data_IF_023743965580
#
_entry.id   IF_023743965580
#
_cell.length_a   1.000
_cell.length_b   1.000
_cell.length_c   1.000
_cell.angle_alpha   90.00
_cell.angle_beta   90.00
_cell.angle_gamma   90.00
#
_symmetry.space_group_name_H-M   'P 1'
#
loop_
_entity.id
_entity.type
_entity.pdbx_description
1 polymer ?
#
# COMPACT_ATOMS: atom_id res chain seq x y z
N UNK A 1 -5.90 5.97 25.78
CA UNK A 1 -5.36 5.39 24.91
C UNK A 1 -4.02 5.85 24.16
N UNK A 2 -3.08 5.82 23.40
CA UNK A 2 -2.32 6.64 22.76
C UNK A 2 -2.66 6.77 21.67
N UNK A 3 -3.14 8.06 21.25
CA UNK A 3 -3.51 8.87 20.09
C UNK A 3 -2.59 8.14 18.68
N UNK A 4 -3.53 7.59 18.28
CA UNK A 4 -3.06 6.87 16.67
C UNK A 4 -2.96 8.14 15.43
N UNK A 5 -1.79 8.38 14.97
CA UNK A 5 -1.63 9.17 13.78
C UNK A 5 -1.42 8.36 12.30
N UNK A 6 -2.12 8.59 11.19
CA UNK A 6 -2.02 7.84 9.87
C UNK A 6 -1.11 8.97 9.50
N UNK A 7 0.18 8.63 8.86
CA UNK A 7 1.06 9.29 8.46
C UNK A 7 0.70 9.01 6.85
N UNK A 8 -0.32 9.39 6.15
CA UNK A 8 -0.15 8.61 4.41
C UNK A 8 -1.98 9.66 4.28
N UNK A 9 -1.83 9.97 3.07
CA UNK A 9 -2.99 10.63 2.27
C UNK A 9 -3.66 9.78 1.57
N UNK A 10 -3.44 8.69 1.56
CA UNK A 10 -4.20 7.50 1.15
C UNK A 10 -5.80 7.35 1.75
N UNK A 11 -6.90 7.35 0.93
CA UNK A 11 -8.32 7.36 1.95
C UNK A 11 -8.84 6.26 1.63
N UNK A 12 -7.65 5.10 0.93
CA UNK A 12 -7.92 3.61 1.02
C UNK A 12 -7.13 3.33 2.45
N UNK A 13 -6.07 3.77 2.71
CA UNK A 13 -5.86 3.10 3.94
C UNK A 13 -6.65 3.69 5.55
N UNK A 14 -7.12 4.92 5.39
CA UNK A 14 -7.41 5.64 6.18
C UNK A 14 -8.96 4.82 6.12
N UNK A 15 -9.81 4.49 5.20
CA UNK A 15 -10.91 3.19 5.18
C UNK A 15 -10.50 2.45 5.46
N UNK A 16 -9.61 1.41 5.28
CA UNK A 16 -9.27 0.13 6.46
C UNK A 16 -8.82 0.26 7.89
N UNK A 17 -8.86 1.41 8.29
CA UNK A 17 -7.97 1.66 9.62
C UNK A 17 -9.65 1.52 10.28
N UNK A 18 -10.73 2.68 9.63
CA UNK A 18 -12.10 2.17 10.18
C UNK A 18 -12.53 1.10 9.98
N UNK A 19 -12.70 0.36 9.28
CA UNK A 19 -13.17 -0.92 9.18
C UNK A 19 -12.42 -1.64 10.23
N UNK A 20 -11.47 -1.82 10.47
CA UNK A 20 -10.72 -2.55 11.55
C UNK A 20 -11.22 -2.30 13.47
N UNK A 21 -11.91 -1.03 13.24
CA UNK A 21 -12.29 -0.40 14.67
C UNK A 21 -11.27 0.89 14.85
N UNK A 22 -10.46 1.17 14.34
CA UNK A 22 -9.61 2.25 14.57
C UNK A 22 -10.23 3.92 14.00
N UNK A 23 -11.15 4.61 14.29
CA UNK A 23 -11.95 5.58 14.09
C UNK A 23 -11.51 6.78 14.33
N UNK A 24 -10.93 6.94 15.77
CA UNK A 24 -10.15 7.93 16.43
C UNK A 24 -8.28 7.66 15.80
N UNK A 25 -8.33 8.32 14.50
CA UNK A 25 -7.04 8.75 13.93
C UNK A 25 -6.80 10.03 13.88
N UNK A 26 -5.51 11.00 13.87
CA UNK A 26 -5.14 12.19 12.84
C UNK A 26 -4.46 11.64 11.56
N UNK A 27 -4.25 12.27 10.58
CA UNK A 27 -4.19 12.14 9.07
C UNK A 27 -3.23 13.29 9.26
N UNK A 28 -1.38 13.06 8.87
CA UNK A 28 -0.31 13.94 8.99
C UNK A 28 0.37 13.14 7.96
N UNK A 29 0.68 13.76 6.47
CA UNK A 29 1.34 13.21 5.84
C UNK A 29 2.52 14.22 5.32
N UNK A 30 3.84 13.13 5.31
CA UNK A 30 5.14 13.77 5.74
C UNK A 30 5.28 14.02 3.94
N UNK A 31 5.80 15.09 3.66
CA UNK A 31 6.89 15.25 2.73
C UNK A 31 8.01 14.58 2.57
N UNK A 32 7.77 13.25 1.68
CA UNK A 32 8.97 12.14 1.21
C UNK A 32 9.25 12.34 -0.33
N UNK A 33 10.62 12.15 -0.34
CA UNK A 33 11.02 11.69 -2.30
C UNK A 33 11.01 10.58 -1.90
N UNK A 34 10.00 9.61 -2.48
CA UNK A 34 10.56 8.09 -2.58
C UNK A 34 11.54 7.51 -3.30
N UNK A 35 12.82 7.63 -2.67
CA UNK A 35 14.21 7.14 -3.05
C UNK A 35 14.14 5.81 -2.58
N UNK A 36 15.10 4.94 -3.10
CA UNK A 36 15.55 3.66 -2.56
C UNK A 36 16.96 3.23 -2.82
N UNK A 37 17.70 2.29 -2.10
CA UNK A 37 18.94 1.71 -2.43
C UNK A 37 18.63 0.48 -3.59
N UNK A 38 19.46 0.56 -5.07
CA UNK A 38 19.69 -0.68 -5.66
C UNK A 38 19.47 -2.11 -5.24
N UNK A 39 19.06 -2.87 -5.79
CA UNK A 39 19.27 -4.05 -5.18
C UNK A 39 18.41 -4.80 -4.33
N UNK A 40 17.77 -3.87 -3.33
CA UNK A 40 16.61 -4.46 -2.40
C UNK A 40 15.98 -5.36 -3.01
N UNK A 41 14.96 -6.27 -2.75
CA UNK A 41 14.12 -7.24 -3.09
C UNK A 41 13.15 -6.42 -2.87
N UNK A 42 11.57 -7.17 -3.14
CA UNK A 42 10.29 -6.35 -3.16
C UNK A 42 9.90 -6.27 -2.00
N UNK A 43 10.02 -6.90 -0.49
CA UNK A 43 10.19 -6.54 0.61
C UNK A 43 10.69 -5.54 1.45
N UNK A 44 11.97 -5.51 1.28
CA UNK A 44 13.00 -4.47 1.51
C UNK A 44 12.72 -2.80 1.00
N UNK A 45 12.44 -3.01 -0.12
CA UNK A 45 11.83 -2.00 -0.94
C UNK A 45 11.08 -1.20 -0.03
N UNK A 46 10.18 -1.97 -0.11
CA UNK A 46 8.38 -1.32 0.76
C UNK A 46 9.00 -1.05 2.10
N UNK A 47 9.44 -1.71 2.28
CA UNK A 47 9.79 -1.69 3.87
C UNK A 47 10.85 -0.91 4.10
N UNK A 48 12.03 -0.51 3.50
CA UNK A 48 12.85 0.65 3.54
C UNK A 48 11.82 2.44 3.42
N UNK A 49 10.56 1.96 2.05
CA UNK A 49 10.29 3.46 1.53
C UNK A 49 9.34 3.86 3.27
N UNK A 50 8.62 2.44 3.64
CA UNK A 50 7.59 2.80 4.99
C UNK A 50 8.41 3.52 5.91
N UNK A 51 9.84 2.76 6.14
CA UNK A 51 10.61 3.52 7.24
C UNK A 51 10.81 4.69 7.10
N UNK A 52 11.31 5.02 6.11
CA UNK A 52 11.61 6.55 5.76
C UNK A 52 10.45 7.83 6.22
N UNK A 53 9.60 7.32 5.28
CA UNK A 53 7.65 8.17 5.64
C UNK A 53 7.98 8.28 7.11
N UNK A 54 7.62 7.08 7.56
CA UNK A 54 7.89 7.08 9.73
C UNK A 54 8.84 7.92 10.13
N UNK A 55 10.38 8.24 9.76
CA UNK A 55 11.23 9.10 10.09
C UNK A 55 11.21 10.51 9.83
N UNK A 56 10.68 10.52 8.63
CA UNK A 56 9.75 12.25 8.71
C UNK A 56 8.62 12.25 9.16
N UNK A 57 7.87 11.86 9.64
CA UNK A 57 6.84 11.43 9.94
C UNK A 57 7.11 12.06 11.39
N UNK A 58 8.29 11.32 12.24
CA UNK A 58 8.67 12.06 13.76
C UNK A 58 8.65 13.02 13.71
N UNK A 59 8.65 14.25 13.35
CA UNK A 59 8.58 15.58 13.06
C UNK A 59 7.37 16.53 13.08
N UNK A 60 6.10 15.60 12.81
CA UNK A 60 4.93 16.36 12.69
C UNK A 60 4.67 15.09 13.87
N UNK A 61 5.16 15.14 14.98
CA UNK A 61 3.55 13.64 15.76
C UNK A 61 5.00 13.54 17.12
N UNK A 62 4.25 13.73 18.25
CA UNK A 62 4.83 13.86 19.83
C UNK A 62 5.44 12.28 19.68
N UNK A 63 6.47 12.45 20.40
CA UNK A 63 6.89 10.93 20.94
C UNK A 63 5.55 9.73 21.54
N UNK A 64 4.26 10.19 22.44
CA UNK A 64 3.80 9.42 22.90
C UNK A 64 2.43 8.76 21.60
N UNK A 65 2.92 9.48 20.72
CA UNK A 65 1.77 8.96 19.60
C UNK A 65 2.19 7.78 18.87
N UNK A 66 1.31 7.26 18.04
CA UNK A 66 1.54 6.14 17.37
C UNK A 66 1.40 6.00 16.14
N UNK A 67 2.42 6.06 15.59
CA UNK A 67 2.87 6.64 14.01
C UNK A 67 2.66 5.16 13.07
N UNK A 68 1.84 5.14 11.91
CA UNK A 68 1.60 4.59 11.12
C UNK A 68 1.51 4.82 9.88
N UNK A 69 2.96 4.57 9.24
CA UNK A 69 3.37 4.61 8.03
C UNK A 69 2.81 3.38 7.17
N UNK A 70 2.76 3.83 5.57
CA UNK A 70 2.48 2.22 4.57
C UNK A 70 3.35 2.59 3.65
N UNK A 71 3.90 1.78 3.11
CA UNK A 71 4.21 1.94 1.57
C UNK A 71 3.73 0.94 0.27
N UNK A 72 3.08 0.87 -0.71
CA UNK A 72 2.72 -0.04 -1.34
C UNK A 72 3.17 -0.04 -2.85
N UNK A 73 3.67 -1.21 -3.34
CA UNK A 73 4.52 -1.26 -4.86
C UNK A 73 3.70 -2.47 -5.61
N UNK A 74 3.84 -2.15 -6.50
CA UNK A 74 3.35 -3.69 -7.49
C UNK A 74 4.53 -4.22 -8.37
N UNK A 75 5.14 -5.61 -7.93
CA UNK A 75 6.17 -6.15 -9.18
C UNK A 75 5.80 -7.15 -10.29
N UNK A 76 6.60 -6.64 -11.09
CA UNK A 76 6.18 -7.65 -12.10
C UNK A 76 7.76 -8.06 -12.77
N UNK A 77 8.13 -9.74 -12.61
CA UNK A 77 9.70 -9.89 -12.82
C UNK A 77 10.01 -8.65 -11.60
N UNK A 78 11.36 -8.52 -12.59
CA UNK A 78 12.09 -7.62 -12.07
C UNK A 78 12.23 -5.77 -12.08
N UNK A 79 10.75 -5.85 -12.58
CA UNK A 79 10.09 -4.00 -13.18
C UNK A 79 9.24 -3.67 -11.23
N UNK A 80 9.23 -2.51 -11.14
CA UNK A 80 8.52 -2.01 -10.60
C UNK A 80 7.64 -1.27 -10.69
N UNK A 81 6.33 -1.01 -10.88
CA UNK A 81 5.33 -0.48 -10.97
C UNK A 81 4.59 0.53 -10.54
N UNK A 82 5.01 1.62 -9.93
CA UNK A 82 4.80 2.60 -9.36
C UNK A 82 2.98 3.17 -9.98
N UNK A 83 2.65 4.20 -9.80
CA UNK A 83 1.82 4.92 -9.98
C UNK A 83 1.76 5.14 -11.22
N UNK A 84 0.94 5.36 -12.40
CA UNK A 84 1.36 5.69 -13.75
C UNK A 84 1.63 7.15 -13.88
N UNK A 85 2.13 7.55 -14.83
CA UNK A 85 2.71 9.33 -14.87
C UNK A 85 1.43 9.45 -15.93
N UNK A 86 0.84 8.66 -16.93
CA UNK A 86 0.00 9.19 -17.59
C UNK A 86 -1.19 8.09 -18.20
N UNK A 87 -1.98 8.20 -18.91
CA UNK A 87 -2.86 7.20 -19.54
C UNK A 87 -2.11 6.12 -20.35
N UNK A 88 -0.77 6.98 -20.96
CA UNK A 88 -0.04 6.07 -22.04
C UNK A 88 0.56 4.81 -21.45
N UNK A 89 1.50 4.98 -19.83
CA UNK A 89 1.67 4.61 -19.19
C UNK A 89 0.91 3.92 -18.48
N UNK A 90 -0.63 3.97 -17.85
CA UNK A 90 -1.43 3.21 -17.50
C UNK A 90 -1.88 1.68 -18.13
N UNK A 91 -1.46 2.50 -19.57
CA UNK A 91 -1.56 0.92 -20.99
C UNK A 91 -0.60 0.43 -20.93
N UNK A 92 0.34 0.41 -20.45
CA UNK A 92 1.73 -0.20 -20.89
C UNK A 92 1.52 -0.91 -19.47
N UNK A 93 1.43 -0.29 -18.38
CA UNK A 93 1.60 -1.15 -16.87
C UNK A 93 0.27 -2.50 -17.27
N UNK A 94 -0.52 -2.00 -17.82
CA UNK A 94 -1.92 -2.68 -17.71
C UNK A 94 -1.84 -3.87 -18.75
N UNK A 95 -1.04 -3.61 -20.03
CA UNK A 95 -0.75 -4.63 -21.29
C UNK A 95 0.48 -5.55 -20.91
N UNK A 96 1.18 -4.55 -19.60
CA UNK A 96 2.48 -5.95 -19.40
C UNK A 96 1.65 -6.80 -18.27
N UNK A 97 0.93 -6.22 -17.46
CA UNK A 97 -0.01 -7.38 -16.25
C UNK A 97 -1.07 -8.46 -16.95
N UNK A 98 -1.79 -7.71 -17.91
CA UNK A 98 -2.81 -8.61 -18.58
C UNK A 98 -2.17 -9.78 -18.56
N UNK A 99 -3.23 -11.12 -18.47
CA UNK A 99 -2.74 -12.39 -18.24
C UNK A 99 -1.77 -13.17 -17.74
N UNK A 100 -1.54 -12.49 -16.77
CA UNK A 100 0.01 -12.90 -16.01
C UNK A 100 -0.64 -12.70 -14.25
N UNK A 101 0.81 -13.34 -13.80
CA UNK A 101 0.90 -13.27 -12.16
C UNK A 101 1.85 -11.97 -12.38
N UNK A 102 1.34 -10.91 -10.79
CA UNK A 102 2.29 -10.08 -10.64
C UNK A 102 2.17 -10.65 -8.71
N UNK A 103 3.11 -9.46 -8.48
CA UNK A 103 3.41 -9.53 -6.88
C UNK A 103 3.05 -7.96 -6.18
N UNK A 104 2.37 -7.73 -5.45
CA UNK A 104 1.92 -6.92 -4.45
C UNK A 104 2.48 -6.58 -3.30
N UNK A 105 3.70 -5.88 -3.15
CA UNK A 105 4.19 -5.63 -1.38
C UNK A 105 3.90 -4.57 -1.03
N UNK A 106 3.55 -4.13 0.52
CA UNK A 106 3.32 -3.45 1.10
C UNK A 106 4.04 -3.96 2.44
N UNK A 107 5.03 -2.68 2.85
CA UNK A 107 5.39 -2.36 3.76
C UNK A 107 4.72 -1.42 4.86
N UNK A 108 4.96 -1.69 5.90
CA UNK A 108 4.48 -0.80 7.15
C UNK A 108 5.30 -0.78 8.52
N UNK A 109 4.89 0.56 8.70
CA UNK A 109 6.17 0.49 9.81
C UNK A 109 5.15 1.46 11.11
N UNK A 110 5.12 1.02 12.24
CA UNK A 110 4.63 1.33 13.47
C UNK A 110 5.48 1.97 14.16
N UNK A 111 5.34 3.29 14.41
CA UNK A 111 6.35 4.01 15.46
C UNK A 111 5.61 4.41 16.83
N UNK A 112 5.97 4.63 18.08
CA UNK A 112 6.05 5.28 19.13
C UNK A 112 7.41 6.09 19.69
N UNK A 113 7.84 7.23 19.82
CA UNK A 113 8.95 7.68 19.99
C UNK A 113 10.40 6.89 19.17
N UNK A 114 10.75 6.39 20.13
CA UNK A 114 12.47 5.47 19.62
C UNK A 114 11.56 3.85 19.22
N UNK A 115 11.17 3.40 19.82
CA UNK A 115 10.54 1.76 19.01
C UNK A 115 9.83 2.34 18.18
N UNK A 116 10.24 1.10 16.62
CA UNK A 116 9.80 1.38 15.78
C UNK A 116 9.84 -0.45 15.17
N UNK A 117 8.83 -0.80 14.87
CA UNK A 117 8.65 -1.70 13.94
C UNK A 117 8.34 -1.74 12.48
N UNK A 118 9.30 -2.38 11.55
CA UNK A 118 8.71 -2.15 10.26
C UNK A 118 8.09 -3.83 9.70
N UNK A 119 7.60 -4.06 9.32
CA UNK A 119 6.90 -5.37 7.93
C UNK A 119 6.59 -5.45 7.17
N UNK A 120 6.23 -6.49 6.29
CA UNK A 120 6.00 -6.12 4.93
C UNK A 120 5.13 -7.60 4.62
N UNK A 121 3.86 -7.28 3.85
CA UNK A 121 3.01 -8.33 3.04
C UNK A 121 3.08 -8.75 2.04
N UNK A 122 3.26 -9.78 1.72
CA UNK A 122 2.92 -9.79 -0.47
C UNK A 122 2.22 -10.93 -0.73
N UNK A 123 1.23 -10.21 -1.61
CA UNK A 123 0.24 -11.11 -2.36
C UNK A 123 0.36 -11.24 -3.92
N UNK A 124 0.58 -12.33 -4.19
CA UNK A 124 0.24 -12.88 -5.71
C UNK A 124 -0.92 -12.62 -6.23
N UNK A 125 -0.87 -11.85 -7.46
CA UNK A 125 -2.02 -11.43 -8.24
C UNK A 125 -2.65 -11.78 -9.08
N UNK A 126 -3.63 -12.59 -9.88
CA UNK A 126 -3.57 -12.93 -11.28
C UNK A 126 -4.05 -12.33 -12.04
N UNK A 127 -4.11 -11.51 -12.89
CA UNK A 127 -4.86 -10.93 -14.03
C UNK A 127 -5.44 -12.13 -15.31
N UNK A 128 -6.56 -12.15 -15.71
CA UNK A 128 -7.22 -12.32 -16.90
C UNK A 128 -6.50 -11.98 -18.16
N UNK A 129 -6.65 -12.48 -19.14
CA UNK A 129 -6.50 -11.75 -20.68
C UNK A 129 -7.65 -10.96 -20.73
N UNK A 130 -6.99 -9.92 -21.13
CA UNK A 130 -8.08 -8.63 -21.36
C UNK A 130 -7.56 -7.93 -22.76
N UNK A 131 -8.29 -7.43 -23.92
CA UNK A 131 -8.04 -6.90 -24.79
C UNK A 131 -7.62 -5.45 -24.76
N UNK A 132 -6.67 -4.67 -25.85
CA UNK A 132 -6.70 -3.39 -25.40
C UNK A 132 -7.62 -2.34 -25.27
N UNK A 133 -8.50 -2.84 -25.88
CA UNK A 133 -10.04 -1.78 -26.19
C UNK A 133 -10.70 -2.04 -24.81
N UNK A 134 -10.61 -3.15 -24.00
CA UNK A 134 -11.10 -3.13 -22.54
C UNK A 134 -10.43 -2.47 -21.31
N UNK A 135 -8.45 -2.59 -21.81
CA UNK A 135 -7.80 -1.61 -21.22
C UNK A 135 -8.20 -0.31 -21.13
N UNK A 136 -8.11 -0.22 -22.15
CA UNK A 136 -8.08 1.70 -22.55
C UNK A 136 -9.97 1.75 -22.01
N UNK A 137 -10.61 1.11 -22.11
CA UNK A 137 -11.92 1.60 -21.27
C UNK A 137 -12.24 1.78 -20.32
N UNK A 138 -11.18 0.62 -18.91
CA UNK A 138 -10.92 1.11 -17.96
C UNK A 138 -9.70 1.73 -17.61
N UNK A 139 -9.26 2.43 -18.28
CA UNK A 139 -8.53 3.70 -18.18
C UNK A 139 -8.93 5.08 -18.00
N UNK A 140 -10.19 5.23 -19.33
CA UNK A 140 -11.27 6.00 -19.16
C UNK A 140 -12.16 6.11 -18.20
N UNK A 141 -11.81 5.77 -17.38
CA UNK A 141 -12.43 5.43 -16.04
C UNK A 141 -12.00 6.68 -15.03
N UNK A 142 -10.46 6.50 -14.88
CA UNK A 142 -9.97 7.69 -14.41
C UNK A 142 -9.05 6.67 -12.86
N UNK A 143 -9.91 5.75 -12.57
CA UNK A 143 -9.63 4.61 -11.41
C UNK A 143 -8.38 4.12 -11.87
N UNK A 144 -7.47 4.03 -12.19
CA UNK A 144 -5.87 3.91 -12.42
C UNK A 144 -5.20 4.41 -12.32
N UNK A 145 -5.36 5.98 -12.31
CA UNK A 145 -4.23 7.21 -12.16
C UNK A 145 -3.66 7.35 -10.60
N UNK A 146 -4.32 6.95 -9.72
CA UNK A 146 -3.79 6.94 -8.41
C UNK A 146 -3.28 5.17 -7.71
N UNK A 147 -3.12 4.61 -8.72
CA UNK A 147 -2.66 3.15 -8.15
C UNK A 147 -1.29 2.51 -8.34
N UNK A 148 -0.59 2.34 -7.79
CA UNK A 148 0.69 1.46 -8.27
C UNK A 148 -0.05 0.29 -9.27
N UNK A 149 0.95 0.24 -10.22
CA UNK A 149 0.48 -0.70 -11.15
C UNK A 149 -0.86 -0.37 -11.75
N UNK A 150 -1.52 0.66 -11.87
CA UNK A 150 -2.03 1.26 -12.60
C UNK A 150 -3.60 0.42 -12.35
N UNK A 151 -4.19 -0.36 -11.50
CA UNK A 151 -5.18 -0.90 -11.76
C UNK A 151 -5.76 -1.02 -9.43
N UNK A 152 -7.39 -0.63 -9.38
CA UNK A 152 -7.96 -1.02 -7.62
C UNK A 152 -8.58 -2.15 -7.90
N UNK A 153 -8.24 -2.87 -7.13
CA UNK A 153 -9.09 -4.53 -6.41
C UNK A 153 -9.84 -4.34 -6.10
N UNK A 154 -10.40 -3.14 -5.47
CA UNK A 154 -11.94 -2.45 -4.65
C UNK A 154 -12.84 -2.17 -5.88
N UNK A 155 -12.26 -1.94 -6.96
CA UNK A 155 -13.19 -1.06 -7.92
C UNK A 155 -13.18 -1.72 -9.01
N UNK A 156 -13.58 -1.06 -10.06
CA UNK A 156 -13.58 -1.78 -11.60
C UNK A 156 -12.37 -2.40 -11.70
N UNK A 157 -11.00 -2.20 -11.69
CA UNK A 157 -9.89 -3.10 -12.15
C UNK A 157 -10.38 -4.33 -11.03
N UNK A 158 -11.20 -4.85 -10.44
CA UNK A 158 -11.44 -6.16 -9.98
C UNK A 158 -11.56 -7.08 -11.15
N UNK A 159 -12.42 -6.43 -12.35
CA UNK A 159 -12.84 -7.31 -13.63
C UNK A 159 -11.84 -7.34 -14.09
N UNK A 160 -10.72 -7.40 -14.12
CA UNK A 160 -9.44 -7.73 -14.75
C UNK A 160 -8.73 -8.80 -13.02
N UNK A 161 -8.78 -9.28 -12.17
CA UNK A 161 -8.18 -9.55 -11.18
C UNK A 161 -8.99 -11.13 -11.34
N UNK A 162 -8.42 -12.26 -11.60
CA UNK A 162 -9.01 -13.85 -11.90
C UNK A 162 -8.55 -14.40 -10.27
N UNK A 163 -7.67 -14.37 -9.44
CA UNK A 163 -7.19 -14.89 -8.79
C UNK A 163 -6.34 -13.74 -7.51
N UNK A 164 -6.11 -13.97 -6.60
CA UNK A 164 -5.35 -13.88 -5.29
C UNK A 164 -5.03 -14.92 -4.50
N UNK A 165 -3.29 -15.13 -4.46
CA UNK A 165 -3.35 -15.39 -3.44
C UNK A 165 -2.23 -15.19 -2.30
N UNK A 166 -2.77 -14.27 -0.66
CA UNK A 166 -2.21 -14.10 -0.17
C UNK A 166 -3.16 -13.31 0.43
N UNK A 167 -3.29 -11.76 0.78
CA UNK A 167 -3.68 -10.68 1.46
C UNK A 167 -4.57 -9.70 0.76
N UNK A 168 -6.07 -10.12 0.75
CA UNK A 168 -6.78 -9.19 0.09
C UNK A 168 -6.62 -7.36 0.49
N UNK A 169 -6.39 -7.52 1.97
CA UNK A 169 -5.68 -5.74 2.36
C UNK A 169 -4.23 -5.57 1.77
N UNK A 170 -3.98 -6.33 1.98
CA UNK A 170 -2.06 -5.97 1.30
C UNK A 170 -2.76 -5.74 0.29
N UNK A 171 -3.20 -6.07 -0.89
CA UNK A 171 -3.41 -5.58 -2.29
C UNK A 171 -4.01 -4.63 -2.28
N UNK A 172 -4.78 -4.02 -1.41
CA UNK A 172 -5.70 -2.88 -1.54
C UNK A 172 -4.73 -1.37 -0.92
N UNK A 173 -3.52 -1.96 -0.05
CA UNK A 173 -2.42 -1.18 0.21
C UNK A 173 -1.84 -0.86 1.45
N UNK A 174 -3.24 -1.52 2.88
CA UNK A 174 -2.55 -1.83 4.02
C UNK A 174 -2.93 -2.93 4.70
N UNK A 175 -1.93 -4.24 5.04
CA UNK A 175 -2.02 -5.57 5.35
C UNK A 175 -2.84 -5.47 6.69
N UNK A 176 -3.77 -5.36 7.22
CA UNK A 176 -4.54 -4.91 8.36
C UNK A 176 -4.43 -6.03 9.40
N UNK A 177 -4.58 -7.46 9.21
CA UNK A 177 -4.22 -8.34 9.89
C UNK A 177 -2.37 -8.23 10.59
N UNK A 178 -1.16 -7.81 9.42
CA UNK A 178 -0.62 -7.40 10.03
C UNK A 178 -0.21 -6.51 10.86
N UNK A 179 -0.78 -5.24 10.49
CA UNK A 179 -0.94 -4.23 11.35
C UNK A 179 -1.63 -4.39 12.52
N UNK A 180 -2.46 -5.10 12.68
CA UNK A 180 -3.37 -5.20 14.04
C UNK A 180 -1.99 -5.88 15.13
N UNK A 181 -2.09 -6.97 14.76
CA UNK A 181 -0.71 -8.02 15.19
C UNK A 181 0.63 -6.70 15.86
N UNK A 182 1.07 -5.82 15.04
CA UNK A 182 2.41 -5.12 15.29
C UNK A 182 1.95 -3.96 16.36
N UNK A 183 0.51 -3.29 15.96
CA UNK A 183 -0.21 -2.35 17.10
C UNK A 183 -0.83 -2.97 18.69
N UNK A 184 -0.81 -4.28 18.78
CA UNK A 184 -0.70 -5.69 19.61
C UNK A 184 0.83 -4.65 21.04
N UNK A 185 1.70 -4.52 19.83
CA UNK A 185 2.95 -4.35 20.75
C UNK A 185 2.81 -3.32 21.14
N UNK A 186 2.38 -2.39 20.41
CA UNK A 186 2.24 -0.91 20.92
C UNK A 186 1.13 -0.32 22.11
N UNK A 187 0.40 -1.70 22.55
CA UNK A 187 -0.67 -1.80 23.42
C UNK A 187 -2.00 -1.45 23.08
N UNK A 188 -1.91 -1.27 21.68
CA UNK A 188 -3.57 -1.38 21.11
C UNK A 188 -4.35 -2.78 20.87
N UNK A 189 -5.06 -2.81 21.53
CA UNK A 189 -5.98 -3.67 21.53
C UNK A 189 -7.23 -4.02 20.56
N UNK A 190 -7.32 -5.53 20.39
CA UNK A 190 -8.46 -5.73 19.44
C UNK A 190 -9.36 -6.13 20.42
N UNK A 191 -11.07 -6.90 19.84
CA UNK A 191 -11.67 -8.23 20.29
C UNK A 191 -11.57 -7.75 22.30
N UNK A 192 -11.75 -6.96 22.99
CA UNK A 192 -11.50 -6.60 24.51
C UNK A 192 -12.42 -6.18 24.81
#
# INVERSE_FOLDING_TARGET
MAKIVLASGSPRRQELLQRIGITDFDVRVPQTEETYPAGLSPRETVEYISREKSDAAAALCTPEEIVITADTMVFLDDARLGKPADEADALRMLTALQGRRHTVCTGVTVRRGSEILTESESTDVYFRSATEAELRGYIRTGEPMDKAGAYGVQGLGALLVERLDGDFFNVMGLPVLRLSRMLERFGVRFFC
#
